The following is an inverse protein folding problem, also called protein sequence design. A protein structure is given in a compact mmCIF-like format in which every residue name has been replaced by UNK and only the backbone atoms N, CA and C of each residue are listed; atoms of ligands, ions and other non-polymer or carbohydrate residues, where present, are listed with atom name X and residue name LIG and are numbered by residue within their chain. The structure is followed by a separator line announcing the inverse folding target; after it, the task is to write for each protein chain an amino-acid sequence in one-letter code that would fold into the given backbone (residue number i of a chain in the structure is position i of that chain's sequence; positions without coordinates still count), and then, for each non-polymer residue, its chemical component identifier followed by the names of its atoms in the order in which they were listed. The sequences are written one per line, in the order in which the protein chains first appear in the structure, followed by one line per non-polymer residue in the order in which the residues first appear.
data_IF_795307663931
#
_entry.id   IF_795307663931
#
_cell.length_a   1.000
_cell.length_b   1.000
_cell.length_c   1.000
_cell.angle_alpha   90.00
_cell.angle_beta   90.00
_cell.angle_gamma   90.00
#
_symmetry.space_group_name_H-M   'P 1'
#
loop_
_entity.id
_entity.type
_entity.pdbx_description
1 polymer ?
#
# COMPACT_ATOMS: atom_id res chain seq x y z
N UNK A 1 -10.88 -29.09 -30.34
CA UNK A 1 -11.52 -28.33 -29.87
C UNK A 1 -11.01 -28.05 -28.26
N UNK A 2 -10.42 -26.69 -28.23
CA UNK A 2 -9.50 -26.49 -26.72
C UNK A 2 -10.57 -25.32 -26.09
N UNK A 3 -11.51 -25.85 -25.78
CA UNK A 3 -12.19 -24.28 -25.10
C UNK A 3 -11.88 -23.70 -24.45
N UNK A 4 -11.18 -22.03 -24.34
CA UNK A 4 -10.64 -21.45 -23.88
C UNK A 4 -11.52 -20.58 -22.69
N UNK A 5 -11.68 -21.32 -21.68
CA UNK A 5 -12.16 -21.00 -20.62
C UNK A 5 -11.70 -19.56 -20.19
N UNK A 6 -11.93 -18.39 -20.48
CA UNK A 6 -11.36 -17.36 -19.76
C UNK A 6 -12.21 -17.24 -18.95
N UNK A 7 -11.68 -17.73 -17.39
CA UNK A 7 -12.20 -17.38 -16.21
C UNK A 7 -13.02 -15.58 -16.39
N UNK A 8 -14.19 -15.71 -16.49
CA UNK A 8 -15.08 -14.34 -16.04
C UNK A 8 -14.51 -14.48 -14.64
N UNK A 9 -14.14 -13.11 -14.33
CA UNK A 9 -14.28 -13.15 -13.15
C UNK A 9 -15.46 -13.32 -12.16
N UNK A 10 -15.41 -13.89 -10.85
CA UNK A 10 -16.61 -13.96 -10.39
C UNK A 10 -16.95 -12.80 -9.93
N UNK A 11 -19.14 -13.00 -9.75
CA UNK A 11 -19.50 -11.48 -9.45
C UNK A 11 -19.06 -10.67 -8.43
N UNK A 12 -18.19 -11.02 -7.14
CA UNK A 12 -17.43 -10.31 -6.03
C UNK A 12 -16.16 -9.94 -6.96
N UNK A 13 -15.61 -10.55 -7.50
CA UNK A 13 -14.60 -9.49 -8.10
C UNK A 13 -14.64 -8.48 -8.94
N UNK A 14 -16.08 -8.92 -10.17
CA UNK A 14 -16.05 -7.75 -10.74
C UNK A 14 -16.59 -6.51 -10.15
N UNK A 15 -17.75 -6.94 -9.04
CA UNK A 15 -17.54 -5.75 -8.73
C UNK A 15 -16.63 -4.82 -7.58
N UNK A 16 -15.85 -5.53 -6.59
CA UNK A 16 -14.73 -5.13 -5.93
C UNK A 16 -14.04 -4.04 -6.98
N UNK A 17 -13.58 -5.25 -7.95
CA UNK A 17 -12.81 -4.14 -9.25
C UNK A 17 -13.50 -2.90 -10.12
N UNK A 18 -14.93 -2.95 -10.38
CA UNK A 18 -15.46 -1.54 -10.48
C UNK A 18 -15.20 -0.85 -9.59
N UNK A 19 -15.34 -0.86 -8.36
CA UNK A 19 -15.50 -0.29 -7.27
C UNK A 19 -14.00 0.69 -6.89
N UNK A 20 -13.27 0.02 -7.20
CA UNK A 20 -11.86 0.53 -7.26
C UNK A 20 -11.48 1.51 -7.93
N UNK A 21 -12.00 1.10 -9.09
CA UNK A 21 -12.08 1.82 -10.52
C UNK A 21 -12.43 2.94 -10.24
N UNK A 22 -13.81 3.05 -10.15
CA UNK A 22 -14.51 3.97 -9.24
C UNK A 22 -14.01 5.46 -9.02
N UNK A 23 -13.28 4.42 -7.48
CA UNK A 23 -12.49 5.63 -6.75
C UNK A 23 -11.29 6.21 -7.64
N UNK A 24 -10.75 5.61 -8.16
CA UNK A 24 -9.42 5.97 -9.00
C UNK A 24 -9.84 7.00 -9.67
N UNK A 25 -11.17 7.23 -10.27
CA UNK A 25 -11.17 8.66 -11.02
C UNK A 25 -11.75 9.59 -10.18
N UNK A 26 -11.99 9.59 -9.09
CA UNK A 26 -12.08 11.05 -8.43
C UNK A 26 -11.36 12.12 -8.26
N UNK A 27 -11.58 13.17 -8.63
CA UNK A 27 -10.84 14.98 -8.66
C UNK A 27 -10.87 15.38 -7.50
N UNK A 28 -9.89 15.91 -7.51
CA UNK A 28 -9.86 16.91 -5.88
C UNK A 28 -11.28 18.26 -6.62
N UNK A 29 -11.90 18.47 -5.78
CA UNK A 29 -13.31 19.05 -5.92
C UNK A 29 -14.65 18.39 -6.19
N UNK A 30 -14.33 16.78 -6.23
CA UNK A 30 -15.59 16.36 -6.34
C UNK A 30 -16.07 15.67 -5.51
N UNK A 31 -16.94 15.26 -5.14
CA UNK A 31 -18.07 14.55 -4.03
C UNK A 31 -18.46 13.16 -4.38
N UNK A 32 -18.41 12.19 -3.81
CA UNK A 32 -19.14 10.54 -3.94
C UNK A 32 -20.44 10.63 -3.52
N UNK A 33 -21.42 10.70 -4.51
CA UNK A 33 -22.47 10.17 -3.76
C UNK A 33 -22.54 8.70 -4.30
N UNK A 34 -22.39 7.87 -2.91
CA UNK A 34 -22.62 6.36 -2.77
C UNK A 34 -23.73 5.90 -3.06
N UNK A 35 -24.99 5.96 -2.49
CA UNK A 35 -26.34 5.82 -3.29
C UNK A 35 -26.31 5.36 -4.72
N UNK A 36 -26.23 6.75 -5.40
CA UNK A 36 -25.85 6.13 -7.36
C UNK A 36 -25.19 5.84 -7.52
N UNK A 37 -23.86 5.53 -6.73
CA UNK A 37 -22.43 5.59 -7.44
C UNK A 37 -21.88 7.03 -8.33
N UNK A 38 -21.73 8.16 -8.10
CA UNK A 38 -21.61 9.04 -8.87
C UNK A 38 -21.06 9.96 -8.28
N UNK A 39 -20.20 11.04 -9.12
CA UNK A 39 -19.14 11.55 -9.14
C UNK A 39 -20.04 13.23 -8.98
N UNK A 40 -20.17 13.95 -8.33
CA UNK A 40 -20.68 15.34 -7.89
C UNK A 40 -19.50 16.55 -8.06
N UNK A 41 -19.29 17.32 -8.53
CA UNK A 41 -18.43 18.63 -8.87
C UNK A 41 -18.83 19.44 -7.67
N UNK A 42 -18.00 19.82 -6.40
CA UNK A 42 -18.47 21.20 -5.65
C UNK A 42 -18.61 22.13 -6.15
N UNK A 43 -20.06 22.31 -6.75
CA UNK A 43 -20.32 24.14 -6.91
C UNK A 43 -20.12 25.50 -5.99
N UNK A 44 -19.96 26.53 -6.25
CA UNK A 44 -19.78 27.19 -5.92
C UNK A 44 -21.38 27.80 -4.93
N UNK A 45 -22.59 27.63 -5.85
CA UNK A 45 -23.54 27.92 -5.52
C UNK A 45 -24.12 27.66 -4.06
N UNK A 46 -23.82 26.71 -3.27
CA UNK A 46 -24.47 26.00 -2.40
C UNK A 46 -23.56 25.96 -0.64
N UNK A 47 -23.04 27.55 -0.54
CA UNK A 47 -22.62 27.48 0.85
C UNK A 47 -23.12 26.96 2.09
N UNK A 48 -24.55 27.31 1.93
CA UNK A 48 -25.76 26.87 3.24
C UNK A 48 -26.42 25.18 2.72
N UNK A 49 -26.72 24.61 2.03
CA UNK A 49 -26.97 23.31 1.51
C UNK A 49 -25.57 22.42 2.26
N UNK A 50 -24.53 23.01 2.34
CA UNK A 50 -22.89 22.19 2.54
C UNK A 50 -22.83 21.63 4.02
N UNK A 51 -23.60 22.85 5.14
CA UNK A 51 -23.09 22.37 6.28
C UNK A 51 -24.67 21.18 6.93
N UNK A 52 -25.52 21.08 6.29
CA UNK A 52 -26.64 20.05 6.63
C UNK A 52 -26.53 18.66 5.53
N UNK A 53 -25.86 18.69 4.51
CA UNK A 53 -25.39 17.48 3.76
C UNK A 53 -24.80 17.12 3.79
N UNK A 54 -23.11 17.97 4.08
CA UNK A 54 -22.19 17.37 4.06
C UNK A 54 -21.54 16.21 5.55
N UNK A 55 -22.59 16.84 6.66
CA UNK A 55 -21.75 15.32 7.62
C UNK A 55 -22.08 13.57 7.21
N UNK A 56 -23.68 13.93 6.77
CA UNK A 56 -24.17 12.32 6.68
C UNK A 56 -23.51 11.72 5.40
N UNK A 57 -22.65 12.42 4.44
CA UNK A 57 -22.82 12.04 3.00
C UNK A 57 -21.17 11.62 3.47
N UNK A 58 -20.73 12.70 4.07
CA UNK A 58 -18.84 12.11 4.68
C UNK A 58 -19.11 10.67 5.10
N UNK A 59 -19.62 10.28 6.55
CA UNK A 59 -19.76 8.96 7.07
C UNK A 59 -20.03 7.78 5.81
N UNK A 60 -21.03 7.89 5.23
CA UNK A 60 -21.15 7.22 4.31
C UNK A 60 -20.22 6.62 3.11
N UNK A 61 -19.65 8.21 2.79
CA UNK A 61 -18.54 8.10 2.13
C UNK A 61 -17.32 7.34 2.84
N UNK A 62 -17.05 7.39 3.90
CA UNK A 62 -16.03 6.65 4.75
C UNK A 62 -16.29 5.12 4.92
N UNK A 63 -17.66 4.77 4.94
CA UNK A 63 -18.18 3.60 5.31
C UNK A 63 -17.41 2.43 3.50
N UNK A 64 -18.26 3.32 2.72
CA UNK A 64 -18.05 2.90 1.24
C UNK A 64 -16.54 2.72 0.91
N UNK A 65 -15.37 3.62 1.25
CA UNK A 65 -14.35 3.67 1.38
C UNK A 65 -13.43 2.55 1.59
N UNK A 66 -13.83 2.21 3.33
CA UNK A 66 -13.63 1.21 3.83
C UNK A 66 -13.94 -0.11 3.23
N UNK A 67 -15.61 -0.60 2.92
CA UNK A 67 -15.71 -1.61 2.40
C UNK A 67 -14.94 -2.00 1.02
N UNK A 68 -14.83 -1.03 -0.02
CA UNK A 68 -14.11 -1.59 -1.64
C UNK A 68 -12.78 -1.47 -0.64
N UNK A 69 -11.84 -0.79 -0.53
CA UNK A 69 -10.51 -0.84 -0.49
C UNK A 69 -10.13 -2.21 0.44
N UNK A 70 -11.48 -2.21 1.82
CA UNK A 70 -10.76 -3.54 2.22
C UNK A 70 -11.32 -5.15 1.83
N UNK A 71 -12.23 -5.10 1.02
CA UNK A 71 -12.70 -5.88 -0.26
C UNK A 71 -11.47 -5.95 -0.89
N UNK A 72 -11.24 -5.65 -1.51
CA UNK A 72 -10.15 -5.27 -2.38
C UNK A 72 -8.47 -5.98 -1.85
N UNK A 73 -8.48 -5.49 -0.77
CA UNK A 73 -7.10 -5.92 0.19
C UNK A 73 -7.89 -7.65 0.24
N UNK A 74 -8.83 -7.70 1.43
CA UNK A 74 -9.16 -9.17 1.12
C UNK A 74 -8.84 -10.83 0.26
N UNK A 75 -9.42 -9.93 -1.39
CA UNK A 75 -9.43 -10.48 -2.20
C UNK A 75 -8.14 -10.72 -2.91
N UNK A 76 -7.05 -9.80 -2.63
CA UNK A 76 -5.31 -9.83 -2.79
C UNK A 76 -5.25 -10.68 -1.84
N UNK A 77 -4.93 -10.84 -0.43
CA UNK A 77 -4.52 -11.76 0.59
C UNK A 77 -4.91 -13.04 -0.10
N UNK A 78 -6.55 -13.52 -0.52
CA UNK A 78 -7.12 -14.29 -0.79
C UNK A 78 -6.25 -14.97 -2.07
N UNK A 79 -6.34 -14.26 -3.34
CA UNK A 79 -5.57 -14.78 -4.60
C UNK A 79 -3.89 -15.20 -4.68
N UNK A 80 -3.60 -14.38 -3.67
CA UNK A 80 -1.75 -13.93 -3.08
C UNK A 80 -1.03 -15.70 -3.15
N UNK A 81 -2.48 -16.39 -2.28
CA UNK A 81 -2.27 -17.91 -2.11
C UNK A 81 -2.68 -18.78 -3.62
N UNK A 82 -2.68 -17.93 -3.82
CA UNK A 82 -3.29 -19.08 -5.66
C UNK A 82 -2.04 -19.55 -6.44
N UNK A 83 -2.39 -20.47 -7.14
CA UNK A 83 -1.04 -21.19 -8.28
C UNK A 83 -1.84 -20.83 -9.27
N UNK A 84 -2.67 -20.81 -9.72
CA UNK A 84 -2.80 -20.63 -10.81
C UNK A 84 -2.58 -19.16 -12.16
N UNK A 85 -2.52 -19.34 -13.05
CA UNK A 85 -2.40 -17.88 -14.08
C UNK A 85 -3.10 -17.05 -13.77
N UNK A 86 -4.57 -17.46 -14.27
CA UNK A 86 -5.72 -16.64 -13.76
C UNK A 86 -5.46 -15.93 -12.29
N UNK A 87 -5.50 -16.51 -11.39
CA UNK A 87 -5.84 -15.73 -10.23
C UNK A 87 -4.45 -14.99 -9.86
N UNK A 88 -3.14 -15.40 -10.28
CA UNK A 88 -2.04 -14.22 -10.28
C UNK A 88 -2.27 -13.35 -11.11
N UNK A 89 -2.65 -13.71 -12.50
CA UNK A 89 -3.38 -11.90 -13.38
C UNK A 89 -4.51 -11.22 -12.46
N UNK A 90 -5.40 -11.73 -11.92
CA UNK A 90 -6.19 -10.94 -11.21
C UNK A 90 -5.88 -10.66 -9.97
N UNK A 91 -4.74 -10.92 -9.22
CA UNK A 91 -4.30 -10.57 -8.22
C UNK A 91 -3.24 -9.38 -8.49
N UNK A 92 -2.21 -8.95 -9.63
CA UNK A 92 -1.64 -8.06 -10.10
C UNK A 92 -3.00 -6.38 -10.79
N UNK A 93 -3.72 -7.29 -11.23
CA UNK A 93 -4.95 -6.31 -11.68
C UNK A 93 -5.66 -5.57 -10.68
N UNK A 94 -5.96 -6.22 -9.40
CA UNK A 94 -6.31 -5.91 -8.09
C UNK A 94 -5.62 -5.13 -7.39
N UNK A 95 -3.81 -5.63 -7.40
CA UNK A 95 -2.68 -4.49 -6.72
C UNK A 95 -2.73 -3.19 -7.20
N UNK A 96 -3.10 -3.22 -8.64
CA UNK A 96 -3.28 -1.96 -9.69
C UNK A 96 -4.18 -0.96 -9.13
N UNK A 97 -5.34 -1.57 -9.15
CA UNK A 97 -6.15 -0.95 -9.35
C UNK A 97 -6.63 -0.38 -7.54
N UNK A 98 -6.06 -1.21 -6.60
CA UNK A 98 -6.65 -0.90 -5.41
C UNK A 98 -5.57 0.35 -5.03
N UNK A 99 -4.18 0.58 -5.98
CA UNK A 99 -3.24 1.70 -5.71
C UNK A 99 -3.76 2.85 -6.44
N UNK A 100 -4.58 2.56 -7.40
CA UNK A 100 -5.19 3.52 -8.46
C UNK A 100 -6.05 4.47 -7.35
N UNK A 101 -7.40 3.67 -6.47
CA UNK A 101 -8.20 3.81 -5.68
C UNK A 101 -7.56 4.37 -4.74
N UNK A 102 -6.51 4.38 -4.09
CA UNK A 102 -5.02 5.27 -2.72
C UNK A 102 -5.01 6.39 -3.91
N UNK A 103 -4.88 7.13 -4.79
CA UNK A 103 -4.59 8.41 -5.39
C UNK A 103 -6.05 9.21 -5.59
N UNK A 104 -7.11 8.46 -6.09
CA UNK A 104 -8.51 9.06 -5.76
C UNK A 104 -8.66 9.75 -4.42
N UNK A 105 -8.68 8.66 -3.64
CA UNK A 105 -9.08 8.95 -1.86
C UNK A 105 -8.61 9.94 -1.29
N UNK A 106 -7.03 10.20 -2.42
CA UNK A 106 -5.78 11.32 -2.11
C UNK A 106 -6.65 12.43 -2.66
N UNK A 107 -7.20 12.46 -3.55
CA UNK A 107 -7.96 13.41 -4.52
C UNK A 107 -9.02 13.76 -3.55
N UNK A 108 -10.15 13.06 -3.04
CA UNK A 108 -11.16 13.21 -2.35
C UNK A 108 -10.80 13.96 -0.89
N UNK A 109 -9.45 13.53 -0.23
CA UNK A 109 -9.07 14.15 0.86
C UNK A 109 -9.22 15.40 0.64
N UNK A 110 -8.17 16.05 -0.35
CA UNK A 110 -8.26 17.36 -0.98
C UNK A 110 -9.82 18.51 -0.73
N UNK A 111 -10.73 17.60 -1.44
CA UNK A 111 -12.16 17.75 -1.71
C UNK A 111 -12.54 18.53 -0.06
N UNK A 112 -12.24 17.69 1.42
CA UNK A 112 -12.62 18.19 2.05
C UNK A 112 -11.66 18.52 3.07
N UNK A 113 -10.77 18.94 2.60
CA UNK A 113 -9.57 20.05 3.63
C UNK A 113 -10.35 20.81 4.62
N UNK A 114 -11.11 21.52 4.41
CA UNK A 114 -11.88 21.91 5.78
C UNK A 114 -12.11 20.75 6.78
N UNK A 115 -12.30 19.89 6.47
CA UNK A 115 -12.26 18.62 7.92
C UNK A 115 -11.50 17.57 8.52
N UNK A 116 -10.81 18.14 8.97
CA UNK A 116 -9.04 17.95 9.93
C UNK A 116 -9.73 16.35 10.27
N UNK A 117 -10.91 16.24 10.91
CA UNK A 117 -11.33 14.89 11.81
C UNK A 117 -11.04 13.73 9.96
N UNK A 118 -12.45 13.74 9.30
CA UNK A 118 -12.05 13.28 7.97
C UNK A 118 -10.65 12.65 7.20
N UNK A 119 -10.36 14.37 6.99
CA UNK A 119 -8.64 13.85 6.66
C UNK A 119 -7.53 13.19 7.64
N UNK A 120 -7.86 12.79 8.77
CA UNK A 120 -6.71 12.02 9.65
C UNK A 120 -7.44 11.43 9.38
N UNK A 121 -8.69 10.57 9.19
CA UNK A 121 -9.59 9.21 9.36
C UNK A 121 -8.87 8.47 8.19
N UNK A 122 -9.04 9.37 7.02
CA UNK A 122 -8.43 8.75 5.58
C UNK A 122 -6.79 8.69 5.51
N UNK A 123 -6.25 9.42 6.26
CA UNK A 123 -4.65 9.62 6.17
C UNK A 123 -4.27 8.30 6.59
N UNK A 124 -4.97 7.57 7.86
CA UNK A 124 -4.87 6.75 9.09
C UNK A 124 -4.51 5.42 8.14
N UNK A 125 -6.04 5.37 7.42
CA UNK A 125 -6.88 4.53 6.44
C UNK A 125 -5.37 4.03 5.58
N UNK A 126 -5.65 5.05 4.53
CA UNK A 126 -4.22 5.09 3.44
C UNK A 126 -2.97 4.57 3.84
N UNK A 127 -2.62 4.75 4.90
CA UNK A 127 -1.32 4.15 5.44
C UNK A 127 -1.38 2.53 5.82
N UNK A 128 -2.50 2.19 6.28
CA UNK A 128 -2.76 1.02 6.69
C UNK A 128 -3.30 0.29 5.77
N UNK A 129 -3.44 0.94 4.40
CA UNK A 129 -3.60 0.19 3.21
C UNK A 129 -2.16 -0.16 2.70
N UNK A 130 -1.19 0.99 2.48
CA UNK A 130 -0.40 0.91 1.54
C UNK A 130 0.69 -0.11 2.66
N UNK A 131 0.78 0.08 3.96
CA UNK A 131 1.01 -1.38 4.79
C UNK A 131 0.98 -2.56 4.30
N UNK A 132 0.05 -2.91 3.99
CA UNK A 132 -0.80 -4.47 3.72
C UNK A 132 -0.10 -4.09 2.22
N UNK A 133 -0.46 -3.38 1.57
CA UNK A 133 0.40 -3.55 0.25
C UNK A 133 1.45 -3.78 0.17
N UNK A 134 2.49 -2.93 0.93
CA UNK A 134 3.87 -3.67 0.76
C UNK A 134 4.42 -5.37 1.24
N UNK A 135 3.57 -5.69 2.55
CA UNK A 135 3.31 -7.18 2.77
C UNK A 135 3.33 -7.77 1.69
N UNK A 136 2.34 -7.83 1.17
CA UNK A 136 1.59 -8.72 -0.21
C UNK A 136 3.29 -8.23 -1.14
N UNK A 137 3.08 -7.32 -1.56
CA UNK A 137 4.73 -7.00 -2.70
C UNK A 137 5.66 -7.82 -2.39
N UNK A 138 6.31 -8.32 -1.21
CA UNK A 138 7.02 -8.96 -0.23
C UNK A 138 6.52 -10.24 -0.92
N UNK A 139 5.94 -10.51 -0.57
CA UNK A 139 5.49 -12.42 -0.71
C UNK A 139 5.17 -12.64 -1.87
N UNK A 140 4.79 -11.47 -3.15
CA UNK A 140 5.46 -11.86 -4.83
C UNK A 140 6.21 -11.90 -5.07
N UNK A 141 7.63 -11.21 -4.71
CA UNK A 141 8.80 -10.95 -4.75
C UNK A 141 10.00 -11.94 -3.96
N UNK A 142 9.47 -12.84 -3.40
CA UNK A 142 10.43 -14.14 -3.09
C UNK A 142 10.04 -15.38 -3.27
N UNK A 143 10.93 -15.72 -5.07
CA UNK A 143 11.01 -16.93 -5.23
C UNK A 143 11.94 -17.67 -4.19
N UNK A 144 11.45 -19.24 -3.87
CA UNK A 144 12.75 -19.92 -3.44
C UNK A 144 13.99 -19.39 -3.52
N UNK A 145 14.53 -19.05 -2.05
CA UNK A 145 15.87 -19.21 -1.71
C UNK A 145 16.12 -20.34 -0.70
N UNK A 146 15.54 -21.52 -0.89
CA UNK A 146 15.92 -22.77 -0.27
C UNK A 146 16.93 -23.13 -1.19
N UNK A 147 18.75 -22.97 -0.20
CA UNK A 147 19.11 -24.06 0.25
C UNK A 147 20.37 -24.26 -0.77
N UNK A 148 21.57 -24.11 -0.67
CA UNK A 148 22.36 -25.00 -0.03
C UNK A 148 23.62 -23.90 1.08
N UNK A 149 24.10 -24.22 2.01
CA UNK A 149 25.03 -23.67 2.26
C UNK A 149 26.20 -24.73 2.02
N UNK A 150 27.10 -24.58 0.49
CA UNK A 150 28.14 -25.73 0.52
C UNK A 150 29.25 -25.29 1.37
N UNK A 151 29.28 -26.40 3.01
CA UNK A 151 30.00 -26.07 3.68
C UNK A 151 30.86 -27.75 2.77
N UNK A 152 32.09 -26.81 2.57
CA UNK A 152 33.99 -28.00 2.26
C UNK A 152 34.60 -26.34 2.93
N UNK A 153 34.90 -26.34 4.44
CA UNK A 153 36.26 -27.59 4.80
C UNK A 153 37.57 -27.31 4.28
N UNK A 154 38.25 -26.39 4.82
CA UNK A 154 39.70 -27.15 5.31
C UNK A 154 40.51 -25.88 6.56
N UNK A 155 40.46 -26.43 7.67
CA UNK A 155 41.25 -26.05 8.44
C UNK A 155 42.74 -26.59 8.79
N UNK A 156 43.94 -25.66 8.94
CA UNK A 156 45.27 -26.08 8.91
C UNK A 156 45.81 -24.83 8.94
N UNK A 157 46.60 -25.19 10.10
CA UNK A 157 47.72 -24.42 11.31
C UNK A 157 48.21 -23.28 11.42
N UNK A 158 49.61 -22.85 11.91
CA UNK A 158 48.94 -22.60 12.96
C UNK A 158 50.38 -21.46 13.59
N UNK A 159 50.25 -20.68 14.47
CA UNK A 159 51.29 -20.13 15.45
C UNK A 159 51.99 -19.48 14.82
N UNK A 160 52.67 -18.30 15.31
CA UNK A 160 53.49 -17.79 15.66
C UNK A 160 53.56 -16.73 16.65
N UNK A 161 53.64 -17.06 18.31
CA UNK A 161 53.86 -15.47 18.69
C UNK A 161 55.29 -14.95 19.17
N UNK A 162 55.44 -13.92 19.67
CA UNK A 162 56.31 -13.50 20.40
C UNK A 162 58.03 -12.93 19.02
N UNK A 163 58.41 -11.68 19.72
CA UNK A 163 58.76 -10.40 20.40
C UNK A 163 59.65 -9.44 20.29
N UNK A 164 59.48 -8.41 20.33
CA UNK A 164 60.18 -8.07 21.79
C UNK A 164 59.91 -6.23 22.23
N UNK A 165 59.23 -6.13 23.52
CA UNK A 165 59.42 -4.75 23.94
C UNK A 165 61.08 -4.36 24.45
N UNK A 166 61.11 -3.07 24.22
CA UNK A 166 61.31 -2.13 25.44
C UNK A 166 62.14 -0.65 24.99
N UNK A 167 62.52 0.17 25.79
CA UNK A 167 61.54 1.75 26.21
C UNK A 167 62.44 2.91 25.86
N UNK A 168 62.01 4.10 25.57
CA UNK A 168 62.60 5.42 26.00
C UNK A 168 62.30 6.74 25.63
N UNK A 169 61.71 7.72 25.44
CA UNK A 169 62.38 8.45 26.48
C UNK A 169 61.52 10.07 26.47
N UNK A 170 61.07 10.49 27.50
CA UNK A 170 60.38 12.25 28.14
C UNK A 170 60.05 12.71 26.88
N UNK A 171 59.08 13.86 27.49
CA UNK A 171 58.50 14.73 27.11
C UNK A 171 58.99 16.17 27.31
N UNK A 172 58.42 17.25 27.41
CA UNK A 172 57.56 18.28 26.89
C UNK A 172 57.55 19.53 25.96
N UNK A 173 56.38 20.17 25.89
CA UNK A 173 56.59 21.51 25.61
C UNK A 173 56.41 22.19 23.86
N UNK A 174 55.53 23.14 23.62
CA UNK A 174 55.57 24.41 23.85
C UNK A 174 54.10 24.95 23.29
N UNK A 175 53.89 25.88 23.65
CA UNK A 175 52.91 26.62 23.38
C UNK A 175 52.84 27.68 22.18
N UNK A 176 51.50 28.40 21.46
CA UNK A 176 51.24 29.71 21.29
C UNK A 176 51.71 30.27 19.95
N UNK A 177 50.69 30.70 18.73
CA UNK A 177 50.14 31.48 18.95
C UNK A 177 49.07 31.58 18.16
#
# INVERSE_FOLDING_TARGET
MAEKHNDILNERQHDIITKLKFLSKIQAGEKINVEELRLEKDGVMLVLKRRYWSVDNRQKTEEFIREVIGGGIEELCRLGSGESAGERSICETLGVEVRGALNGIRSLKRTYSDDTYFCCGIDTYIELIEARLLDYDDSVTTPHSDITPHSDITPHSAITPHSAITPGERQPKKSAK
#
